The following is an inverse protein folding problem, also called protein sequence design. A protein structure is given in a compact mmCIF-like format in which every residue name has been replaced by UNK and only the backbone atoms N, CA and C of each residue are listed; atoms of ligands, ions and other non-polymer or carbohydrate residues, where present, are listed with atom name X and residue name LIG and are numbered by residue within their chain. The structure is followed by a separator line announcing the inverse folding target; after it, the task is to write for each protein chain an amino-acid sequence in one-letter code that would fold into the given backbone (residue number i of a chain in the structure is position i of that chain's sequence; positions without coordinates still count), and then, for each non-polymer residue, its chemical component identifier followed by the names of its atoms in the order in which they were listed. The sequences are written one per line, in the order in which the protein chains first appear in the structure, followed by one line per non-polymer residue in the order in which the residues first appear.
data_IF_552319533696
#
_entry.id   IF_552319533696
#
_cell.length_a   1.000
_cell.length_b   1.000
_cell.length_c   1.000
_cell.angle_alpha   90.00
_cell.angle_beta   90.00
_cell.angle_gamma   90.00
#
_symmetry.space_group_name_H-M   'P 1'
#
loop_
_entity.id
_entity.type
_entity.pdbx_description
1 polymer ?
#
# COMPACT_ATOMS: atom_id res chain seq x y z
N UNK A 1 -45.59 12.76 -63.69
CA UNK A 1 -46.27 11.93 -63.28
C UNK A 1 -44.87 11.61 -62.10
N UNK A 2 -45.10 11.24 -60.73
CA UNK A 2 -44.57 11.80 -59.30
C UNK A 2 -44.38 10.32 -58.74
N UNK A 3 -43.25 9.26 -58.19
CA UNK A 3 -43.14 9.06 -57.07
C UNK A 3 -42.19 7.99 -57.10
N UNK A 4 -40.98 8.06 -56.76
CA UNK A 4 -40.87 8.42 -54.70
C UNK A 4 -39.93 7.30 -54.06
N UNK A 5 -39.22 7.47 -53.85
CA UNK A 5 -37.89 7.00 -53.61
C UNK A 5 -37.80 6.77 -52.00
N UNK A 6 -38.30 5.70 -51.46
CA UNK A 6 -38.45 6.21 -49.72
C UNK A 6 -36.58 5.65 -49.56
N UNK A 7 -36.05 6.50 -48.78
CA UNK A 7 -34.47 6.47 -48.38
C UNK A 7 -34.67 6.09 -47.01
N UNK A 8 -34.63 4.95 -46.23
CA UNK A 8 -34.58 4.15 -45.29
C UNK A 8 -33.00 4.75 -44.27
N UNK A 9 -33.52 5.60 -43.17
CA UNK A 9 -32.29 6.03 -42.68
C UNK A 9 -31.98 5.35 -41.30
N UNK A 10 -31.38 4.19 -41.33
CA UNK A 10 -31.03 3.30 -40.37
C UNK A 10 -30.13 3.92 -39.08
N UNK A 11 -30.73 4.55 -38.42
CA UNK A 11 -29.78 5.28 -37.13
C UNK A 11 -29.69 3.97 -36.27
N UNK A 12 -28.37 3.68 -36.19
CA UNK A 12 -27.50 2.43 -35.15
C UNK A 12 -27.02 3.49 -34.76
N UNK A 13 -27.94 3.01 -33.06
CA UNK A 13 -26.87 3.41 -32.17
C UNK A 13 -25.93 2.59 -31.51
N UNK A 14 -24.73 3.56 -31.83
CA UNK A 14 -23.88 2.59 -31.37
C UNK A 14 -24.00 3.17 -29.19
N UNK A 15 -23.72 1.90 -28.77
CA UNK A 15 -23.71 2.02 -27.61
C UNK A 15 -22.06 2.39 -27.04
N UNK A 16 -21.91 3.68 -26.84
CA UNK A 16 -19.93 3.35 -26.71
C UNK A 16 -20.30 3.03 -24.97
N UNK A 17 -19.47 1.85 -24.67
CA UNK A 17 -19.28 1.15 -23.49
C UNK A 17 -18.16 1.90 -23.06
N UNK A 18 -18.31 3.03 -22.17
CA UNK A 18 -17.70 3.69 -20.98
C UNK A 18 -17.04 2.73 -20.05
N UNK A 19 -15.93 2.17 -20.64
CA UNK A 19 -15.29 1.41 -19.35
C UNK A 19 -14.96 2.40 -18.14
N UNK A 20 -14.75 2.15 -16.98
CA UNK A 20 -14.34 3.00 -15.73
C UNK A 20 -13.32 3.25 -15.82
N UNK A 21 -12.29 4.14 -15.87
CA UNK A 21 -10.86 4.38 -15.79
C UNK A 21 -10.37 3.97 -14.13
N UNK A 22 -9.52 3.22 -13.89
CA UNK A 22 -9.14 3.19 -12.63
C UNK A 22 -8.42 4.19 -12.43
N UNK A 23 -8.20 4.79 -11.36
CA UNK A 23 -7.52 5.86 -10.76
C UNK A 23 -5.84 4.82 -10.36
N UNK A 24 -4.67 5.04 -11.02
CA UNK A 24 -3.64 4.82 -10.64
C UNK A 24 -3.37 5.21 -8.91
N UNK A 25 -3.16 4.41 -8.02
CA UNK A 25 -2.71 4.89 -6.88
C UNK A 25 -0.67 4.51 -6.45
N UNK A 26 -0.61 5.64 -5.86
CA UNK A 26 1.46 5.12 -5.34
C UNK A 26 0.97 3.45 -4.54
N UNK A 27 0.47 2.86 -4.54
CA UNK A 27 -0.06 1.37 -3.74
C UNK A 27 0.07 0.08 -5.10
N UNK A 28 0.02 1.09 -6.53
CA UNK A 28 -0.67 0.15 -7.35
C UNK A 28 0.82 -0.73 -7.61
N UNK A 29 0.57 -2.27 -7.46
CA UNK A 29 1.71 -3.54 -7.49
C UNK A 29 2.35 -3.59 -6.62
N UNK A 30 2.28 -2.72 -5.15
CA UNK A 30 2.50 -3.33 -3.65
C UNK A 30 1.53 -4.27 -3.39
N UNK A 31 2.30 -5.84 -3.13
CA UNK A 31 1.78 -7.09 -2.65
C UNK A 31 1.08 -6.22 -0.55
N UNK A 32 0.08 -6.36 -0.81
CA UNK A 32 -0.83 -6.11 0.57
C UNK A 32 -0.88 -7.33 1.19
N UNK A 33 -0.79 -8.46 0.77
CA UNK A 33 -1.51 -9.95 1.24
C UNK A 33 -0.97 -10.18 2.63
N UNK A 34 -1.60 -10.76 3.22
CA UNK A 34 -1.26 -11.02 5.11
C UNK A 34 -2.29 -11.98 4.91
N UNK A 35 -1.72 -13.91 4.92
CA UNK A 35 -2.26 -14.50 5.61
C UNK A 35 -2.61 -15.17 6.97
N UNK A 36 -3.22 -15.26 7.51
CA UNK A 36 -3.38 -15.22 9.39
C UNK A 36 -2.03 -16.67 9.85
N UNK A 37 -1.71 -17.32 9.16
CA UNK A 37 -0.33 -17.87 9.53
C UNK A 37 0.76 -16.89 9.08
N UNK A 38 1.01 -16.17 8.16
CA UNK A 38 1.95 -15.23 8.17
C UNK A 38 2.09 -14.30 9.46
N UNK A 39 1.30 -13.72 9.55
CA UNK A 39 0.69 -12.71 10.68
C UNK A 39 0.84 -13.06 11.59
N UNK A 40 0.49 -14.43 12.37
CA UNK A 40 1.14 -15.42 13.44
C UNK A 40 2.55 -15.41 13.83
N UNK A 41 2.91 -15.43 12.83
CA UNK A 41 4.68 -15.69 12.49
C UNK A 41 5.28 -14.83 12.61
N UNK A 42 5.00 -13.68 12.12
CA UNK A 42 5.57 -12.38 11.98
C UNK A 42 5.45 -11.16 13.52
N UNK A 43 4.26 -11.52 13.57
CA UNK A 43 4.10 -11.31 15.12
C UNK A 43 4.98 -12.05 16.35
N UNK A 44 4.86 -12.97 16.40
CA UNK A 44 6.05 -13.69 17.56
C UNK A 44 7.52 -13.33 16.98
N UNK A 45 7.90 -13.42 16.24
CA UNK A 45 9.11 -12.67 15.69
C UNK A 45 9.55 -11.51 15.91
N UNK A 46 8.74 -10.62 15.51
CA UNK A 46 8.69 -8.83 15.70
C UNK A 46 8.34 -8.72 17.38
N UNK A 47 7.68 -9.15 18.10
CA UNK A 47 7.38 -9.02 19.47
C UNK A 47 9.04 -9.09 19.70
N UNK A 48 10.15 -9.95 19.76
CA UNK A 48 11.01 -10.47 20.25
C UNK A 48 12.36 -9.04 19.71
N UNK A 49 12.35 -8.80 18.55
CA UNK A 49 13.10 -8.27 17.74
C UNK A 49 12.42 -6.73 18.71
N UNK A 50 11.21 -6.30 19.44
CA UNK A 50 11.16 -5.28 19.97
C UNK A 50 11.19 -5.37 21.54
N UNK A 51 11.56 -6.52 21.92
CA UNK A 51 11.46 -6.37 23.51
C UNK A 51 10.42 -6.27 24.08
N UNK A 52 9.41 -6.66 23.75
CA UNK A 52 7.75 -6.23 23.62
C UNK A 52 7.32 -8.16 24.06
N UNK A 53 6.22 -8.10 25.01
CA UNK A 53 5.51 -9.08 25.48
C UNK A 53 4.64 -9.84 24.01
N UNK A 54 4.19 -8.58 23.37
CA UNK A 54 3.13 -9.50 22.28
C UNK A 54 2.77 -8.03 21.99
N UNK A 55 2.49 -8.73 20.47
CA UNK A 55 2.24 -7.42 19.03
C UNK A 55 1.79 -8.06 18.61
N UNK A 56 0.47 -7.42 17.60
CA UNK A 56 -0.49 -7.85 16.30
C UNK A 56 0.23 -7.24 15.02
N UNK A 57 0.27 -7.82 13.91
CA UNK A 57 0.64 -8.02 12.65
C UNK A 57 -0.82 -6.99 11.89
N UNK A 58 -0.89 -5.99 11.45
CA UNK A 58 -1.97 -5.28 11.34
C UNK A 58 -1.87 -5.35 9.54
N UNK A 59 -1.10 -4.86 9.18
CA UNK A 59 -0.73 -4.80 7.92
C UNK A 59 0.77 -5.19 7.32
N UNK A 60 0.67 -5.44 5.83
CA UNK A 60 1.97 -5.86 5.09
C UNK A 60 1.90 -5.14 3.82
N UNK A 61 3.34 -4.68 3.85
CA UNK A 61 3.34 -3.86 2.19
C UNK A 61 4.92 -4.74 1.54
N UNK A 62 4.80 -5.21 0.59
CA UNK A 62 5.76 -6.17 0.13
C UNK A 62 6.41 -5.57 -1.51
N UNK A 63 7.47 -5.35 -1.63
CA UNK A 63 7.87 -5.15 -3.37
C UNK A 63 8.89 -5.96 -3.25
N UNK A 64 9.78 -6.57 -4.13
CA UNK A 64 11.17 -6.93 -4.24
C UNK A 64 11.25 -7.62 -3.05
N UNK A 65 12.57 -7.38 -2.55
CA UNK A 65 12.82 -8.02 -1.67
C UNK A 65 12.76 -6.84 -0.43
N UNK A 66 11.95 -6.43 -0.19
CA UNK A 66 11.22 -5.22 1.06
C UNK A 66 10.14 -5.39 1.06
N UNK A 67 9.84 -5.17 2.67
CA UNK A 67 8.77 -5.56 3.33
C UNK A 67 8.36 -3.97 4.43
N UNK A 68 7.57 -3.54 4.67
CA UNK A 68 7.26 -2.75 5.45
C UNK A 68 5.72 -3.41 6.27
N UNK A 69 6.25 -3.46 7.77
CA UNK A 69 5.23 -4.62 8.47
C UNK A 69 4.72 -2.92 9.76
N UNK A 70 3.06 -3.02 9.26
CA UNK A 70 2.51 -2.53 10.56
C UNK A 70 2.13 -3.29 11.73
N UNK A 71 2.50 -2.52 12.97
CA UNK A 71 2.31 -3.44 14.09
C UNK A 71 1.76 -2.60 15.44
N UNK A 72 1.11 -3.35 16.45
CA UNK A 72 1.29 -2.76 17.79
C UNK A 72 0.21 -3.74 18.41
N UNK A 73 0.08 -2.86 19.96
CA UNK A 73 -0.94 -3.56 20.94
C UNK A 73 -2.02 -3.11 20.54
N UNK A 74 -3.05 -3.19 20.84
CA UNK A 74 -4.31 -2.24 20.80
C UNK A 74 -3.97 -0.84 21.49
N UNK A 75 -3.31 -0.75 22.42
CA UNK A 75 -3.10 0.06 23.94
C UNK A 75 -1.46 1.25 23.27
N UNK A 76 -0.89 0.84 22.58
CA UNK A 76 0.41 1.66 22.16
C UNK A 76 0.31 2.37 21.06
N UNK A 77 1.17 2.95 20.94
CA UNK A 77 1.51 3.76 19.45
C UNK A 77 2.11 2.78 18.49
N UNK A 78 0.98 2.54 17.64
CA UNK A 78 1.38 1.57 16.49
C UNK A 78 2.69 2.04 15.46
N UNK A 79 3.36 0.97 15.24
CA UNK A 79 4.93 1.21 14.45
C UNK A 79 5.02 0.86 12.61
N UNK A 80 5.48 1.20 12.14
CA UNK A 80 5.95 1.01 10.96
C UNK A 80 6.87 0.35 10.72
N UNK A 81 7.52 -1.09 10.65
CA UNK A 81 9.07 -1.58 10.52
C UNK A 81 9.42 -1.77 9.28
N UNK A 82 10.59 -1.51 8.84
CA UNK A 82 11.24 -1.54 7.37
C UNK A 82 12.22 -2.48 7.37
N UNK A 83 12.14 -3.83 6.63
CA UNK A 83 13.03 -4.80 6.39
C UNK A 83 13.51 -4.38 4.92
N UNK A 84 14.71 -4.79 4.96
CA UNK A 84 15.54 -5.41 4.03
C UNK A 84 15.34 -6.88 4.00
N UNK A 85 14.45 -7.75 3.43
CA UNK A 85 14.43 -9.13 3.48
C UNK A 85 13.35 -9.38 3.87
N UNK A 86 13.40 -10.86 4.60
CA UNK A 86 11.97 -11.35 5.19
C UNK A 86 12.59 -10.82 6.11
N UNK A 87 11.09 -10.08 6.97
CA UNK A 87 10.79 -10.10 8.66
C UNK A 87 11.12 -11.35 8.93
N UNK A 88 11.04 -12.29 8.95
CA UNK A 88 11.14 -13.73 9.83
C UNK A 88 12.91 -13.81 9.83
N UNK A 89 13.62 -13.43 8.90
CA UNK A 89 14.97 -13.65 8.98
C UNK A 89 16.01 -12.69 9.50
N UNK A 90 15.32 -11.52 9.12
CA UNK A 90 15.78 -10.28 9.22
C UNK A 90 15.27 -9.20 10.23
N UNK A 91 16.61 -8.45 10.80
CA UNK A 91 15.62 -7.41 11.32
C UNK A 91 15.43 -6.08 10.79
N UNK A 92 14.85 -5.57 11.51
CA UNK A 92 14.66 -4.03 11.13
C UNK A 92 15.36 -3.01 10.82
N UNK A 93 15.28 -2.50 9.16
CA UNK A 93 16.21 -0.94 9.10
C UNK A 93 16.00 -0.33 9.93
N UNK A 94 15.03 0.15 10.38
CA UNK A 94 14.04 1.62 10.40
C UNK A 94 12.83 1.07 11.20
N UNK A 95 12.30 2.24 11.77
CA UNK A 95 10.93 2.34 12.30
C UNK A 95 10.36 3.79 12.12
N UNK A 96 8.92 3.43 12.04
CA UNK A 96 8.13 4.95 11.64
C UNK A 96 6.78 4.88 12.76
N UNK A 97 6.38 5.76 13.57
CA UNK A 97 5.78 6.14 14.22
C UNK A 97 5.07 7.41 14.30
N UNK A 98 3.50 7.67 14.57
CA UNK A 98 3.23 8.93 14.80
C UNK A 98 1.67 8.99 13.41
N UNK A 99 1.41 9.75 13.85
CA UNK A 99 0.47 10.99 13.05
C UNK A 99 1.05 11.55 11.60
N UNK A 100 -0.05 11.76 10.47
CA UNK A 100 0.67 12.07 9.26
C UNK A 100 -0.32 13.19 9.07
N UNK A 101 -0.03 14.44 8.68
CA UNK A 101 -0.94 15.23 7.47
C UNK A 101 -0.98 14.96 5.94
N UNK A 102 -1.66 15.51 5.02
CA UNK A 102 -1.71 15.49 3.93
C UNK A 102 -0.49 15.81 3.77
N UNK A 103 -0.25 17.07 4.28
CA UNK A 103 1.19 17.97 3.40
C UNK A 103 2.34 17.09 3.51
N UNK A 104 2.33 16.54 4.55
CA UNK A 104 3.88 15.48 4.66
C UNK A 104 3.99 14.66 3.67
N UNK A 105 3.37 14.28 2.87
CA UNK A 105 3.82 13.05 1.81
C UNK A 105 5.09 13.56 1.02
N UNK A 106 5.50 14.18 0.74
CA UNK A 106 6.93 14.53 0.04
C UNK A 106 7.89 14.49 1.19
N UNK A 107 7.61 14.93 2.34
CA UNK A 107 8.67 14.68 3.38
C UNK A 107 8.80 13.58 4.24
N UNK A 108 8.05 12.77 4.23
CA UNK A 108 7.56 11.42 4.48
C UNK A 108 8.39 10.30 3.48
N UNK A 109 8.54 10.37 2.29
CA UNK A 109 8.73 9.87 1.41
C UNK A 109 10.29 10.36 1.43
N UNK A 110 10.99 11.54 1.37
CA UNK A 110 12.24 11.73 1.42
C UNK A 110 12.48 11.45 2.97
N UNK A 111 11.78 11.09 3.68
CA UNK A 111 12.27 10.63 5.86
C UNK A 111 12.77 8.80 4.95
N UNK A 112 12.20 7.92 4.06
CA UNK A 112 11.91 6.90 3.88
C UNK A 112 13.01 6.66 3.06
N UNK A 113 13.46 7.27 2.06
CA UNK A 113 14.23 7.66 1.22
C UNK A 113 15.91 7.54 1.81
N UNK A 114 15.94 8.01 2.68
CA UNK A 114 16.71 8.53 3.59
C UNK A 114 17.23 7.46 4.81
N UNK A 115 16.08 7.11 5.19
CA UNK A 115 16.25 5.78 6.68
C UNK A 115 16.43 4.33 6.14
N UNK A 116 15.57 4.48 5.40
CA UNK A 116 15.72 2.58 4.36
C UNK A 116 16.41 2.96 3.46
N UNK A 117 17.57 3.12 3.40
CA UNK A 117 18.41 2.80 2.02
C UNK A 117 18.35 2.05 1.08
N UNK A 118 18.16 1.93 -0.12
CA UNK A 118 17.75 0.54 -1.40
C UNK A 118 16.29 0.20 -1.10
N UNK A 119 15.18 1.04 -0.75
CA UNK A 119 14.02 0.44 -0.35
C UNK A 119 13.39 0.90 -2.04
N UNK A 120 12.64 0.63 -2.69
CA UNK A 120 12.30 0.38 -4.23
C UNK A 120 11.63 1.60 -4.01
N UNK A 121 11.81 3.14 -4.92
CA UNK A 121 10.86 3.78 -4.81
C UNK A 121 9.44 3.81 -4.95
N UNK A 122 8.91 2.78 -5.62
CA UNK A 122 7.16 2.47 -5.38
C UNK A 122 6.69 2.23 -3.93
N UNK A 123 7.90 1.48 -3.59
CA UNK A 123 7.45 1.06 -1.70
C UNK A 123 7.14 2.02 -1.07
N UNK A 124 8.30 2.87 -1.07
CA UNK A 124 8.40 4.34 -0.47
C UNK A 124 7.12 5.04 -0.69
N UNK A 125 6.80 5.24 -1.97
CA UNK A 125 5.85 6.69 -2.26
C UNK A 125 4.24 5.69 -1.92
N UNK A 126 4.62 4.67 -1.57
CA UNK A 126 3.18 3.72 -1.14
C UNK A 126 2.62 3.87 -0.03
N UNK A 127 3.66 3.69 0.96
CA UNK A 127 4.04 4.25 2.20
C UNK A 127 3.83 5.71 2.62
N UNK A 128 4.73 6.46 1.83
CA UNK A 128 4.37 7.59 1.80
C UNK A 128 2.65 8.02 1.94
N UNK A 129 2.05 7.83 0.53
CA UNK A 129 0.98 8.42 0.79
C UNK A 129 -0.13 7.46 1.07
N UNK A 130 -0.10 6.39 2.14
CA UNK A 130 -0.71 5.11 2.78
C UNK A 130 -1.14 6.36 4.08
N UNK A 131 0.27 7.35 4.83
CA UNK A 131 0.26 7.41 6.37
C UNK A 131 -0.37 8.76 6.21
N UNK A 132 -0.85 9.63 5.01
CA UNK A 132 -1.26 10.64 4.79
C UNK A 132 -2.75 10.62 4.07
N UNK A 133 -2.84 9.92 3.41
CA UNK A 133 -3.75 9.78 2.21
C UNK A 133 -5.01 8.48 2.96
N UNK A 134 -4.47 7.83 3.13
CA UNK A 134 -5.62 6.05 3.31
C UNK A 134 -4.92 5.65 4.21
N UNK A 135 -5.03 6.43 5.34
CA UNK A 135 -4.58 5.52 7.13
C UNK A 135 -5.60 4.76 7.41
N UNK A 136 -6.69 4.65 7.23
CA UNK A 136 -8.40 4.45 7.73
C UNK A 136 -8.59 2.97 6.56
N UNK A 137 -8.01 2.74 5.92
CA UNK A 137 -8.53 1.64 5.08
C UNK A 137 -7.98 0.07 5.09
#
# INVERSE_FOLDING_TARGET
MTVGRYFQISVSFALAMLAPAAFATPCDGIDRGLTPERSAALAATISRQLNSDKTVVLQSYTSDSWSIIYVGPQAADRVFLFFSGDPLTHHYVTMWSGAARRTEEQSIHAWVMRNAPGIPVGLAKCFAWHVTNDRDM
#
